data_IF_654768126164
#
_entry.id   IF_654768126164
#
_cell.length_a   1.000
_cell.length_b   1.000
_cell.length_c   1.000
_cell.angle_alpha   90.00
_cell.angle_beta   90.00
_cell.angle_gamma   90.00
#
_symmetry.space_group_name_H-M   'P 1'
#
loop_
_entity.id
_entity.type
_entity.pdbx_description
1 polymer ?
#
# COMPACT_ATOMS: atom_id res chain seq x y z
N UNK A 1 13.21 -14.00 15.72
CA UNK A 1 12.98 -12.77 15.37
C UNK A 1 12.87 -12.23 16.62
N UNK A 2 13.66 -10.75 17.11
CA UNK A 2 12.91 -10.03 18.17
C UNK A 2 12.23 -8.70 17.87
N UNK A 3 11.20 -8.31 18.01
CA UNK A 3 10.08 -7.47 17.50
C UNK A 3 11.02 -5.91 18.24
N UNK A 4 11.79 -5.05 17.44
CA UNK A 4 12.41 -4.16 18.12
C UNK A 4 11.28 -2.47 17.94
N UNK A 5 10.46 -3.31 17.20
CA UNK A 5 9.25 -2.17 17.69
C UNK A 5 8.85 -2.05 18.74
N UNK A 6 8.24 -3.03 19.95
CA UNK A 6 7.42 -2.88 20.46
C UNK A 6 7.67 -2.16 21.58
N UNK A 7 9.34 -2.05 21.65
CA UNK A 7 9.87 -0.67 22.69
C UNK A 7 9.70 0.73 22.11
N UNK A 8 9.61 0.79 20.95
CA UNK A 8 9.34 2.53 20.67
C UNK A 8 8.29 3.05 20.85
N UNK A 9 8.36 4.44 21.43
CA UNK A 9 7.70 5.55 21.87
C UNK A 9 6.37 5.40 20.90
N UNK A 10 6.22 5.71 19.76
CA UNK A 10 5.22 5.46 18.07
C UNK A 10 4.85 4.29 18.53
N UNK A 11 5.53 3.12 18.90
CA UNK A 11 4.20 2.12 18.77
C UNK A 11 3.71 2.05 20.22
N UNK A 12 4.55 2.28 21.06
CA UNK A 12 3.64 1.81 22.42
C UNK A 12 2.50 3.09 22.29
N UNK A 13 2.63 4.35 22.02
CA UNK A 13 0.91 5.16 21.51
C UNK A 13 0.60 4.68 20.75
N UNK A 14 0.64 4.20 19.19
CA UNK A 14 -0.01 3.24 18.77
C UNK A 14 -1.21 2.58 19.28
N UNK A 15 -0.48 1.36 20.01
CA UNK A 15 -0.81 0.88 21.05
C UNK A 15 -1.89 1.83 22.21
N UNK A 16 -1.74 2.46 22.30
CA UNK A 16 -2.71 3.59 23.55
C UNK A 16 -3.88 3.75 22.78
N UNK A 17 -3.81 3.83 21.34
CA UNK A 17 -4.92 4.19 20.13
C UNK A 17 -6.05 3.10 19.45
N UNK A 18 -4.75 1.92 19.62
CA UNK A 18 -5.87 0.70 19.29
C UNK A 18 -7.07 0.12 20.40
N UNK A 19 -5.92 0.09 21.44
CA UNK A 19 -6.43 -0.12 22.67
C UNK A 19 -8.00 0.25 23.00
N UNK A 20 -7.77 2.07 22.64
CA UNK A 20 -8.39 2.65 23.09
C UNK A 20 -10.10 2.15 22.08
N UNK A 21 -9.54 2.14 20.69
CA UNK A 21 -10.67 1.87 19.67
C UNK A 21 -11.45 0.76 20.19
N UNK A 22 -10.58 -0.42 20.05
CA UNK A 22 -11.26 -1.68 20.70
C UNK A 22 -12.08 -1.86 21.84
N UNK A 23 -11.59 -1.17 23.34
CA UNK A 23 -12.46 -0.79 23.95
C UNK A 23 -14.19 0.15 23.89
N UNK A 24 -13.83 0.93 22.71
CA UNK A 24 -15.12 1.42 21.82
C UNK A 24 -15.43 0.70 21.30
N UNK A 25 -15.43 -0.33 20.69
CA UNK A 25 -16.00 -1.08 19.87
C UNK A 25 -16.67 -2.69 20.37
N UNK A 26 -15.71 -2.59 21.35
CA UNK A 26 -16.14 -4.23 21.92
C UNK A 26 -15.43 -5.10 21.41
N UNK A 27 -14.98 -5.73 22.60
CA UNK A 27 -13.78 -7.11 22.29
C UNK A 27 -14.15 -7.98 21.30
N UNK A 28 -15.37 -8.46 21.23
CA UNK A 28 -15.83 -9.68 20.68
C UNK A 28 -16.22 -9.13 19.29
N UNK A 29 -16.62 -7.37 19.16
CA UNK A 29 -17.01 -7.23 17.59
C UNK A 29 -15.50 -6.68 16.94
N UNK A 30 -14.51 -6.12 17.79
CA UNK A 30 -13.07 -6.28 17.32
C UNK A 30 -12.46 -7.88 16.75
N UNK A 31 -12.70 -9.15 17.10
CA UNK A 31 -12.71 -10.27 16.86
C UNK A 31 -13.48 -10.84 15.78
N UNK A 32 -14.42 -10.30 15.62
CA UNK A 32 -15.44 -10.48 14.09
C UNK A 32 -14.81 -9.54 13.44
N UNK A 33 -14.02 -8.43 13.25
CA UNK A 33 -13.69 -7.55 12.27
C UNK A 33 -12.25 -7.96 11.94
N UNK A 34 -11.46 -8.49 12.85
CA UNK A 34 -10.40 -9.19 12.62
C UNK A 34 -10.41 -10.33 11.79
N UNK A 35 -11.11 -11.28 11.88
CA UNK A 35 -11.38 -12.34 11.36
C UNK A 35 -11.87 -12.35 9.87
N UNK A 36 -12.58 -11.46 9.50
CA UNK A 36 -12.82 -10.74 8.12
C UNK A 36 -11.59 -10.23 7.82
N UNK A 37 -10.79 -9.34 8.20
CA UNK A 37 -9.66 -8.92 7.22
C UNK A 37 -8.42 -9.87 7.40
N UNK A 38 -8.56 -11.05 8.32
CA UNK A 38 -7.73 -12.29 7.88
C UNK A 38 -8.21 -13.33 7.24
N UNK A 39 -9.68 -13.80 6.92
CA UNK A 39 -10.28 -14.25 5.86
C UNK A 39 -10.10 -13.62 4.24
N UNK A 40 -10.28 -12.60 4.30
CA UNK A 40 -9.86 -11.39 2.94
C UNK A 40 -8.72 -11.94 2.82
N UNK A 41 -6.85 -11.52 3.31
CA UNK A 41 -5.91 -12.00 2.89
C UNK A 41 -5.61 -13.39 2.46
N UNK A 42 -5.95 -14.31 3.29
CA UNK A 42 -6.13 -15.94 2.93
C UNK A 42 -6.69 -16.27 1.66
N UNK A 43 -7.68 -15.47 1.23
CA UNK A 43 -8.68 -15.77 -0.28
C UNK A 43 -7.38 -15.20 -0.85
N UNK A 44 -6.90 -14.20 -0.59
CA UNK A 44 -6.19 -13.32 -1.84
C UNK A 44 -4.79 -14.29 -1.98
N UNK A 45 -4.18 -14.37 -1.25
CA UNK A 45 -3.20 -15.99 -0.96
C UNK A 45 -3.76 -16.98 -1.63
N UNK A 46 -4.68 -17.47 -1.47
CA UNK A 46 -5.04 -18.77 -2.08
C UNK A 46 -5.61 -18.58 -3.63
N UNK A 47 -5.60 -17.26 -4.02
CA UNK A 47 -5.88 -17.17 -5.83
C UNK A 47 -4.11 -16.96 -6.00
N UNK A 48 -3.98 -15.69 -5.10
CA UNK A 48 -2.32 -15.70 -5.88
C UNK A 48 -1.32 -16.59 -5.95
N UNK A 49 -1.60 -17.59 -5.50
CA UNK A 49 -0.41 -18.77 -5.54
C UNK A 49 -1.58 -20.67 -5.85
N UNK A 50 -2.32 -20.05 -6.22
CA UNK A 50 -3.11 -20.95 -7.55
C UNK A 50 -3.76 -22.16 -6.67
N UNK A 51 -3.84 -21.80 -5.10
CA UNK A 51 -4.87 -22.92 -4.53
C UNK A 51 -5.89 -22.83 -4.62
N UNK A 52 -6.90 -22.02 -5.71
CA UNK A 52 -8.16 -21.33 -5.96
C UNK A 52 -7.75 -20.98 -7.14
N UNK A 53 -8.86 -21.25 -7.63
CA UNK A 53 -8.98 -20.71 -9.08
C UNK A 53 -9.71 -19.07 -8.89
N UNK A 54 -9.56 -17.74 -9.28
CA UNK A 54 -10.10 -16.29 -9.53
C UNK A 54 -11.35 -16.53 -9.97
N UNK A 55 -12.68 -16.28 -9.00
CA UNK A 55 -13.93 -15.94 -9.52
C UNK A 55 -14.10 -14.15 -9.91
N UNK A 56 -13.69 -14.26 -11.17
CA UNK A 56 -13.57 -12.77 -11.60
C UNK A 56 -15.27 -11.92 -11.28
N UNK A 57 -15.61 -11.44 -10.23
CA UNK A 57 -16.78 -11.03 -10.10
C UNK A 57 -17.16 -9.60 -11.21
N UNK A 58 -16.01 -8.66 -11.72
CA UNK A 58 -15.30 -8.00 -12.38
C UNK A 58 -14.42 -7.98 -13.33
N UNK A 59 -14.01 -8.47 -13.86
CA UNK A 59 -12.70 -9.26 -14.83
C UNK A 59 -11.58 -8.30 -14.12
N UNK A 60 -11.12 -7.86 -13.11
CA UNK A 60 -9.62 -7.81 -12.00
C UNK A 60 -9.38 -9.15 -11.67
N UNK A 61 -8.53 -8.80 -12.44
CA UNK A 61 -7.25 -10.02 -11.99
C UNK A 61 -6.47 -10.03 -11.05
N UNK A 62 -6.81 -8.55 -10.61
CA UNK A 62 -5.42 -8.14 -9.37
C UNK A 62 -5.98 -7.67 -7.82
N UNK A 63 -6.26 -8.50 -7.48
CA UNK A 63 -6.79 -8.60 -5.84
C UNK A 63 -5.39 -7.33 -4.98
N UNK A 64 -6.50 -6.04 -4.25
CA UNK A 64 -5.46 -5.39 -3.71
C UNK A 64 -4.39 -5.79 -2.28
N UNK A 65 -3.58 -5.21 -2.04
CA UNK A 65 -2.73 -5.57 -0.77
C UNK A 65 -3.45 -4.59 0.24
N UNK A 66 -4.52 -4.83 0.52
CA UNK A 66 -5.43 -3.57 1.45
C UNK A 66 -7.33 -4.46 1.27
N UNK A 67 -7.98 -4.59 2.61
CA UNK A 67 -9.03 -4.49 2.99
C UNK A 67 -9.77 -3.48 2.74
N UNK A 68 -10.81 -3.20 1.54
CA UNK A 68 -11.57 -2.23 1.45
C UNK A 68 -12.98 -2.22 1.89
N UNK A 69 -13.52 -3.21 2.31
CA UNK A 69 -14.89 -3.62 2.82
C UNK A 69 -14.86 -2.66 4.30
N UNK A 70 -13.58 -2.67 4.75
CA UNK A 70 -13.52 -2.58 6.34
C UNK A 70 -12.22 -2.06 6.50
N UNK A 71 -11.74 -0.65 6.22
CA UNK A 71 -10.28 -0.50 5.91
C UNK A 71 -9.86 -0.21 7.66
N UNK A 72 -10.76 0.26 8.34
CA UNK A 72 -10.40 0.65 9.71
C UNK A 72 -10.00 -0.34 10.79
N UNK A 73 -10.90 -1.84 10.47
CA UNK A 73 -10.02 -3.00 10.81
C UNK A 73 -9.24 -3.46 10.28
N UNK A 74 -8.63 -3.13 8.89
CA UNK A 74 -7.48 -3.52 8.40
C UNK A 74 -6.36 -2.31 9.03
N UNK A 75 -6.55 -0.96 8.90
CA UNK A 75 -5.44 -0.52 9.88
C UNK A 75 -5.53 -0.67 11.40
N UNK A 76 -6.55 -1.31 12.10
CA UNK A 76 -6.10 -1.58 13.97
C UNK A 76 -5.64 -3.00 13.75
N UNK A 77 -5.56 -4.34 12.77
CA UNK A 77 -5.17 -5.24 12.26
C UNK A 77 -3.13 -5.08 12.12
N UNK A 78 -3.39 -3.99 11.26
CA UNK A 78 -1.86 -3.62 11.49
C UNK A 78 -1.18 -2.94 12.34
N UNK A 79 -1.72 -2.49 13.37
CA UNK A 79 -1.30 -1.72 14.37
C UNK A 79 -0.56 -3.17 15.34
N UNK A 80 -2.35 -3.87 15.73
CA UNK A 80 -2.06 -5.09 16.40
C UNK A 80 -0.89 -5.87 15.90
N UNK A 81 -0.89 -6.53 14.77
CA UNK A 81 0.37 -7.01 14.38
C UNK A 81 1.85 -6.58 14.91
N UNK A 82 2.15 -5.17 14.98
CA UNK A 82 2.98 -5.13 15.77
C UNK A 82 3.22 -6.07 17.07
N UNK A 83 2.02 -5.76 17.91
CA UNK A 83 2.60 -6.61 18.80
C UNK A 83 2.55 -8.12 19.05
N UNK A 84 1.01 -8.31 18.39
CA UNK A 84 0.90 -9.72 18.89
C UNK A 84 1.79 -10.63 17.72
N UNK A 85 2.06 -10.30 16.57
CA UNK A 85 2.22 -10.90 15.14
C UNK A 85 2.98 -10.74 13.97
N UNK A 86 4.65 -9.96 14.47
CA UNK A 86 5.58 -9.43 14.59
C UNK A 86 5.53 -9.75 12.76
N UNK A 87 5.38 -10.73 12.59
CA UNK A 87 5.47 -11.21 11.05
C UNK A 87 4.57 -10.98 9.99
N UNK A 88 3.70 -10.55 10.39
CA UNK A 88 2.46 -10.16 9.74
C UNK A 88 2.10 -8.71 9.63
N UNK A 89 1.28 -8.25 7.94
CA UNK A 89 1.13 -7.22 7.80
C UNK A 89 2.15 -6.95 6.57
N UNK A 90 1.60 -5.82 6.34
CA UNK A 90 2.60 -4.93 5.30
C UNK A 90 3.00 -3.47 5.47
N UNK A 91 4.62 -3.34 5.04
CA UNK A 91 4.98 -2.21 5.46
C UNK A 91 4.89 -1.18 4.84
N UNK A 92 4.61 -0.82 3.55
CA UNK A 92 4.22 -0.09 2.70
C UNK A 92 3.09 0.51 3.86
N UNK A 93 2.16 0.07 3.65
CA UNK A 93 0.39 0.68 4.29
C UNK A 93 0.44 0.65 5.68
N UNK A 94 1.42 -0.19 6.48
CA UNK A 94 1.69 0.11 7.76
C UNK A 94 2.39 1.61 8.06
N UNK A 95 3.72 1.76 6.91
CA UNK A 95 4.13 3.20 7.15
C UNK A 95 3.01 4.15 7.34
N UNK A 96 2.05 4.58 6.54
CA UNK A 96 1.26 5.20 6.41
C UNK A 96 0.17 5.67 7.49
N UNK A 97 -0.20 4.58 8.42
CA UNK A 97 -1.46 4.18 9.13
C UNK A 97 -0.54 4.56 10.55
N UNK A 98 0.63 3.88 10.68
CA UNK A 98 1.08 4.03 12.10
C UNK A 98 1.52 5.62 12.90
N UNK A 99 1.74 6.67 11.81
CA UNK A 99 1.61 8.07 12.42
C UNK A 99 0.64 8.19 13.07
N UNK A 100 -0.72 8.05 12.29
CA UNK A 100 -1.74 8.81 12.43
C UNK A 100 -2.59 7.74 14.27
N UNK A 101 -2.09 6.67 14.42
CA UNK A 101 -2.28 5.41 15.65
C UNK A 101 -1.09 6.24 16.96
N UNK A 102 -0.46 6.55 16.11
CA UNK A 102 0.79 6.78 16.94
C UNK A 102 0.45 8.84 17.78
N UNK A 103 -0.29 9.65 16.51
CA UNK A 103 -0.66 10.63 17.04
C UNK A 103 -1.98 10.62 18.06
N UNK A 104 -2.50 9.64 17.60
CA UNK A 104 -3.87 9.73 18.28
C UNK A 104 -3.72 9.38 19.85
N UNK A 105 -3.12 8.28 19.87
CA UNK A 105 -2.55 7.48 21.42
C UNK A 105 -1.94 8.43 22.10
N UNK A 106 -0.78 9.42 21.63
CA UNK A 106 0.03 10.31 21.93
C UNK A 106 -1.09 11.11 22.91
N UNK A 107 -1.90 11.89 22.45
CA UNK A 107 -2.50 12.57 22.62
C UNK A 107 -4.26 12.75 22.69
N UNK A 108 -4.60 11.59 23.43
CA UNK A 108 -5.55 11.18 23.33
C UNK A 108 -6.72 11.76 24.60
N UNK A 109 -5.63 12.23 25.56
CA UNK A 109 -6.62 12.73 26.82
C UNK A 109 -7.02 14.36 26.10
N UNK A 110 -6.47 15.05 25.05
CA UNK A 110 -6.42 15.96 24.54
C UNK A 110 -7.80 16.09 23.71
N UNK A 111 -7.57 14.55 23.02
CA UNK A 111 -8.59 14.34 21.97
C UNK A 111 -10.03 14.38 22.50
N UNK A 112 -10.24 13.54 23.89
CA UNK A 112 -11.22 13.38 24.43
C UNK A 112 -11.99 14.57 25.28
N UNK A 113 -11.16 15.54 25.33
CA UNK A 113 -11.64 16.70 25.54
C UNK A 113 -12.59 17.63 24.78
N UNK A 114 -12.26 17.47 23.51
CA UNK A 114 -12.32 18.17 22.31
C UNK A 114 -14.37 17.70 22.43
N UNK A 115 -15.39 18.63 22.10
CA UNK A 115 -16.56 18.64 22.11
C UNK A 115 -16.96 17.90 20.64
N UNK A 116 -17.68 17.07 20.90
CA UNK A 116 -18.29 16.48 19.73
C UNK A 116 -17.40 15.11 19.05
N UNK A 117 -16.32 14.84 19.78
CA UNK A 117 -15.31 13.96 19.75
C UNK A 117 -15.85 12.32 19.97
N UNK A 118 -16.64 11.78 20.55
CA UNK A 118 -17.39 10.44 20.52
C UNK A 118 -18.16 10.32 19.57
N UNK A 119 -18.84 11.07 18.72
CA UNK A 119 -19.53 11.01 17.20
C UNK A 119 -18.70 10.68 16.39
N UNK A 120 -17.36 11.66 16.39
CA UNK A 120 -16.21 11.18 15.42
C UNK A 120 -15.69 9.56 15.33
N UNK A 121 -15.38 9.46 16.52
CA UNK A 121 -15.07 8.13 16.86
C UNK A 121 -16.20 6.75 16.38
N UNK A 122 -17.46 7.12 17.08
CA UNK A 122 -18.40 6.08 16.92
C UNK A 122 -18.28 6.51 15.01
N UNK A 123 -18.24 7.11 14.31
CA UNK A 123 -18.54 7.43 12.57
C UNK A 123 -16.86 6.61 12.39
N UNK A 124 -15.76 6.93 12.82
CA UNK A 124 -14.50 5.69 12.48
C UNK A 124 -14.79 4.84 12.73
N UNK A 125 -15.42 3.70 13.84
CA UNK A 125 -15.38 2.43 13.95
C UNK A 125 -16.75 2.17 13.05
N UNK A 126 -17.39 2.78 12.63
CA UNK A 126 -18.87 2.46 11.57
C UNK A 126 -18.78 1.85 10.75
N UNK A 127 -18.59 0.11 10.33
CA UNK A 127 -17.95 -0.49 8.79
C UNK A 127 -19.00 0.08 7.79
N UNK A 128 -19.95 0.93 8.06
CA UNK A 128 -20.80 1.27 6.81
C UNK A 128 -20.00 2.35 6.71
N UNK A 129 -19.70 3.59 6.96
CA UNK A 129 -18.94 4.87 6.86
C UNK A 129 -17.72 4.61 6.74
N UNK A 130 -17.02 3.87 5.79
CA UNK A 130 -15.68 3.36 5.42
C UNK A 130 -14.34 4.77 4.96
N UNK A 131 -14.39 5.86 5.98
CA UNK A 131 -13.62 6.69 4.66
C UNK A 131 -12.59 6.90 5.96
N UNK A 132 -11.49 6.35 6.95
CA UNK A 132 -10.78 6.37 8.60
C UNK A 132 -9.69 7.70 7.77
N UNK A 133 -9.63 7.61 6.42
CA UNK A 133 -8.74 8.70 6.07
C UNK A 133 -8.99 9.75 6.61
N UNK A 134 -10.26 10.34 6.17
CA UNK A 134 -10.76 11.25 6.48
C UNK A 134 -10.64 11.61 7.82
N UNK A 135 -11.07 11.08 8.38
CA UNK A 135 -11.54 10.79 10.00
C UNK A 135 -10.47 11.54 10.89
N UNK A 136 -8.91 10.39 10.19
CA UNK A 136 -7.90 10.57 10.75
C UNK A 136 -6.78 12.10 10.52
N UNK A 137 -7.40 12.65 9.27
CA UNK A 137 -7.11 13.72 8.76
C UNK A 137 -7.87 15.02 9.56
N UNK A 138 -9.03 14.95 9.99
CA UNK A 138 -9.90 15.57 10.73
C UNK A 138 -9.31 15.60 12.46
N UNK A 139 -8.98 14.36 12.96
CA UNK A 139 -8.43 14.19 14.21
C UNK A 139 -7.15 14.98 14.19
N UNK A 140 -6.02 14.69 13.55
CA UNK A 140 -4.91 15.55 13.21
C UNK A 140 -5.10 16.88 12.89
N UNK A 141 -5.88 17.61 12.33
CA UNK A 141 -6.16 19.24 12.20
C UNK A 141 -6.96 19.67 14.00
N UNK A 142 -7.56 18.54 14.18
CA UNK A 142 -7.93 19.12 15.33
C UNK A 142 -6.77 18.88 16.90
N UNK A 143 -6.09 17.94 16.46
CA UNK A 143 -4.84 18.47 17.48
C UNK A 143 -3.90 19.02 17.36
N UNK A 144 -3.93 19.30 16.18
CA UNK A 144 -2.43 20.77 15.91
C UNK A 144 -3.86 21.99 16.23
N UNK A 145 -4.50 22.23 16.36
CA UNK A 145 -5.41 23.24 16.50
C UNK A 145 -5.62 23.53 18.53
N UNK A 146 -6.08 22.51 18.85
CA UNK A 146 -5.20 22.31 20.62
C UNK A 146 -4.06 22.39 20.69
N UNK A 147 -2.89 22.12 20.25
CA UNK A 147 -1.66 22.28 20.77
C UNK A 147 -1.18 24.05 20.37
N UNK A 148 -1.77 24.32 19.56
CA UNK A 148 -1.83 25.87 19.67
C UNK A 148 -2.61 27.03 20.26
N UNK A 149 -3.25 26.12 21.44
CA UNK A 149 -4.29 26.56 22.35
C UNK A 149 -5.18 26.93 21.81
N UNK A 150 -5.96 26.32 20.68
CA UNK A 150 -7.55 26.88 20.71
C UNK A 150 -8.18 25.72 20.93
N UNK A 151 -9.19 26.56 21.37
CA UNK A 151 -10.48 25.49 21.99
C UNK A 151 -11.48 24.86 20.85
N UNK A 152 -11.70 23.65 20.45
CA UNK A 152 -11.86 22.75 19.47
C UNK A 152 -13.12 22.55 19.67
N UNK A 153 -13.91 22.05 18.43
CA UNK A 153 -15.57 21.68 18.72
C UNK A 153 -15.90 20.56 17.38
N UNK A 154 -16.03 19.82 17.60
CA UNK A 154 -16.50 18.61 16.34
C UNK A 154 -17.89 19.34 15.66
N UNK A 155 -18.01 19.59 15.01
CA UNK A 155 -19.55 20.02 13.71
C UNK A 155 -20.13 19.04 13.67
N UNK A 156 -21.26 18.29 13.91
CA UNK A 156 -22.08 17.39 13.26
C UNK A 156 -22.48 17.83 11.97
N UNK A 157 -22.46 16.72 11.37
CA UNK A 157 -23.03 16.74 9.85
C UNK A 157 -24.45 16.87 9.56
N UNK A 158 -25.16 18.19 8.34
CA UNK A 158 -26.30 18.29 8.42
C UNK A 158 -26.71 17.47 7.75
N UNK A 159 -27.73 16.74 7.17
CA UNK A 159 -28.04 16.61 5.83
C UNK A 159 -29.06 17.44 5.33
N UNK A 160 -29.27 18.49 5.88
CA UNK A 160 -29.82 19.95 5.26
C UNK A 160 -29.42 20.88 4.72
N UNK A 161 -27.81 21.47 5.34
CA UNK A 161 -27.32 22.10 5.14
C UNK A 161 -25.91 21.71 5.22
N UNK A 162 -24.64 22.50 4.15
CA UNK A 162 -23.57 22.55 4.39
C UNK A 162 -22.65 23.14 5.63
N UNK A 163 -22.19 22.11 6.51
CA UNK A 163 -21.73 22.52 7.83
C UNK A 163 -20.21 21.98 7.50
N UNK A 164 -19.28 22.83 8.38
CA UNK A 164 -18.19 23.04 8.36
C UNK A 164 -17.79 21.72 9.21
N UNK A 165 -16.26 21.21 9.35
CA UNK A 165 -16.26 20.44 10.08
C UNK A 165 -15.70 20.43 11.31
N UNK A 166 -15.03 21.64 11.90
CA UNK A 166 -14.61 22.04 13.15
C UNK A 166 -15.01 23.86 13.71
N UNK A 167 -15.96 23.87 14.43
CA UNK A 167 -15.25 25.44 15.24
C UNK A 167 -13.96 25.40 16.15
N UNK A 168 -13.34 26.61 15.93
CA UNK A 168 -11.93 26.97 16.67
C UNK A 168 -12.35 28.10 17.66
N UNK A 169 -11.99 28.24 18.99
CA UNK A 169 -11.83 29.52 19.88
C UNK A 169 -10.64 29.80 20.79
N UNK A 170 -10.34 31.50 20.33
CA UNK A 170 -9.11 31.66 21.08
C UNK A 170 -8.90 32.53 21.18
N UNK A 171 -8.84 33.91 22.41
CA UNK A 171 -8.78 35.05 22.78
C UNK A 171 -10.21 35.74 22.34
N UNK A 172 -11.50 35.24 22.64
CA UNK A 172 -12.42 35.95 21.65
C UNK A 172 -12.40 35.61 20.29
N UNK A 173 -11.84 35.07 19.60
CA UNK A 173 -12.12 34.95 18.29
C UNK A 173 -12.71 33.95 17.76
N UNK A 174 -13.41 33.57 16.74
CA UNK A 174 -14.20 32.22 16.55
C UNK A 174 -14.05 32.54 14.70
N UNK A 175 -13.51 30.82 14.37
CA UNK A 175 -13.77 30.45 13.16
C UNK A 175 -13.70 29.02 13.25
N UNK A 176 -14.19 28.76 11.45
CA UNK A 176 -15.05 28.08 10.87
C UNK A 176 -13.83 27.19 9.92
N UNK A 177 -13.81 26.09 10.54
CA UNK A 177 -12.28 25.01 9.82
C UNK A 177 -13.25 24.08 8.76
N UNK A 178 -12.58 23.84 7.64
CA UNK A 178 -13.27 22.73 6.69
C UNK A 178 -11.49 21.75 7.04
N UNK A 179 -11.78 20.96 6.77
CA UNK A 179 -10.89 19.82 6.87
C UNK A 179 -10.46 19.54 5.08
N UNK A 180 -10.24 19.84 4.49
CA UNK A 180 -10.04 19.36 2.98
C UNK A 180 -8.75 18.65 2.81
N UNK A 181 -8.63 17.23 3.07
CA UNK A 181 -7.38 16.15 2.70
C UNK A 181 -7.39 16.09 1.41
N UNK A 182 -6.44 16.71 0.53
CA UNK A 182 -5.59 16.07 -1.15
C UNK A 182 -5.61 14.88 -1.05
N UNK A 183 -6.60 14.17 -2.65
CA UNK A 183 -6.40 13.35 -3.37
C UNK A 183 -5.06 12.26 -2.85
N UNK A 184 -5.26 11.48 -2.65
CA UNK A 184 -4.09 10.61 -2.44
C UNK A 184 -2.98 10.47 -3.62
N UNK A 185 -4.26 10.62 -4.38
CA UNK A 185 -3.62 9.68 -6.46
C UNK A 185 -4.57 10.81 -7.34
N UNK A 186 -4.02 11.86 -8.02
CA UNK A 186 -4.55 12.58 -8.76
C UNK A 186 -5.17 11.32 -10.09
N UNK A 187 -6.65 12.05 -10.50
CA UNK A 187 -7.53 11.26 -11.57
C UNK A 187 -6.33 10.61 -12.71
N UNK A 188 -5.71 11.54 -12.99
CA UNK A 188 -4.61 11.30 -13.84
C UNK A 188 -3.59 10.13 -13.73
N UNK A 189 -3.27 10.42 -12.54
CA UNK A 189 -1.83 8.80 -12.08
C UNK A 189 -2.55 7.73 -11.80
N UNK A 190 -4.02 7.76 -12.03
CA UNK A 190 -5.16 6.15 -11.65
C UNK A 190 -5.04 5.91 -12.79
N UNK A 191 -5.96 6.68 -14.04
CA UNK A 191 -5.33 6.49 -15.14
C UNK A 191 -4.50 6.27 -16.07
N UNK A 192 -2.96 7.08 -16.11
CA UNK A 192 -1.50 6.55 -16.50
C UNK A 192 -1.31 4.93 -15.76
N UNK A 193 -1.80 4.80 -14.52
CA UNK A 193 -1.61 3.51 -13.85
C UNK A 193 -2.26 2.63 -14.54
N UNK A 194 -3.64 2.46 -14.35
CA UNK A 194 -4.53 1.66 -15.92
C UNK A 194 -3.74 1.56 -16.81
N UNK A 195 -3.13 2.85 -17.54
CA UNK A 195 -2.78 2.58 -19.09
C UNK A 195 -1.12 1.45 -18.74
N UNK A 196 -0.52 1.48 -17.70
CA UNK A 196 0.49 0.77 -17.72
C UNK A 196 0.13 -0.36 -17.55
N UNK A 197 -0.84 -0.54 -16.40
CA UNK A 197 -1.40 -2.28 -16.16
C UNK A 197 -1.64 -2.72 -17.22
N UNK A 198 -2.20 -2.59 -19.11
CA UNK A 198 -2.88 -3.03 -19.78
C UNK A 198 -1.89 -3.29 -20.35
N UNK A 199 -0.49 -2.43 -20.46
CA UNK A 199 0.58 -2.88 -21.59
C UNK A 199 1.87 -3.98 -20.70
N UNK A 200 1.64 -3.85 -19.52
CA UNK A 200 2.21 -4.56 -18.59
C UNK A 200 2.08 -6.07 -18.26
N UNK A 201 0.72 -6.12 -18.38
CA UNK A 201 0.38 -7.52 -18.18
C UNK A 201 0.69 -8.82 -19.85
N UNK A 202 0.97 -7.83 -20.32
CA UNK A 202 0.84 -8.94 -22.09
C UNK A 202 2.07 -8.80 -21.90
N UNK A 203 3.38 -8.40 -21.59
CA UNK A 203 5.12 -8.82 -21.56
C UNK A 203 4.96 -9.57 -19.99
N UNK A 204 4.27 -9.56 -18.48
CA UNK A 204 4.32 -10.20 -17.90
C UNK A 204 3.75 -11.30 -17.90
N UNK A 205 2.62 -11.56 -18.64
CA UNK A 205 2.30 -12.92 -19.29
C UNK A 205 3.50 -13.66 -19.68
N UNK A 206 4.27 -13.81 -20.63
CA UNK A 206 5.16 -13.72 -21.77
C UNK A 206 6.26 -14.31 -20.73
N UNK A 207 6.79 -13.53 -19.72
CA UNK A 207 7.97 -13.28 -19.07
C UNK A 207 7.34 -14.94 -17.78
N UNK A 208 6.27 -14.90 -17.59
CA UNK A 208 5.63 -15.88 -16.81
C UNK A 208 5.68 -17.47 -17.24
N UNK A 209 5.06 -17.12 -18.61
CA UNK A 209 5.22 -18.48 -18.97
C UNK A 209 6.20 -18.95 -19.72
N UNK A 210 7.29 -18.24 -20.25
CA UNK A 210 8.50 -18.92 -20.39
C UNK A 210 9.56 -19.20 -19.38
N UNK A 211 9.45 -19.01 -18.09
CA UNK A 211 9.95 -18.71 -17.26
C UNK A 211 11.43 -17.54 -17.25
N UNK A 212 11.23 -16.49 -17.94
CA UNK A 212 12.13 -15.68 -17.98
C UNK A 212 12.43 -14.88 -16.85
N UNK A 213 13.68 -14.45 -16.83
CA UNK A 213 14.16 -13.64 -15.45
C UNK A 213 14.75 -12.46 -15.87
N UNK A 214 14.23 -11.40 -15.62
CA UNK A 214 14.90 -10.15 -16.12
C UNK A 214 14.53 -8.88 -15.40
N UNK A 215 15.65 -8.15 -14.92
CA UNK A 215 15.07 -6.91 -14.47
C UNK A 215 15.09 -5.93 -15.72
N UNK A 216 13.72 -5.53 -15.71
CA UNK A 216 13.38 -4.62 -17.05
C UNK A 216 12.96 -2.50 -16.50
N UNK A 217 13.64 -1.91 -16.76
CA UNK A 217 13.69 -0.68 -16.44
C UNK A 217 13.25 0.21 -17.55
N UNK A 218 12.07 1.23 -17.67
CA UNK A 218 11.36 1.29 -18.34
C UNK A 218 11.32 2.83 -18.15
N UNK A 219 11.67 3.72 -19.77
CA UNK A 219 11.46 5.22 -19.54
C UNK A 219 10.30 5.42 -20.40
N UNK A 220 9.19 5.82 -20.32
CA UNK A 220 8.46 6.72 -21.00
C UNK A 220 8.32 8.19 -21.31
N UNK A 221 8.79 8.15 -22.82
CA UNK A 221 8.73 9.52 -23.18
C UNK A 221 7.45 10.78 -23.21
N UNK A 222 6.45 10.09 -23.63
CA UNK A 222 5.28 10.51 -23.98
C UNK A 222 4.24 9.90 -23.14
N UNK A 223 3.25 10.00 -22.89
CA UNK A 223 2.38 9.92 -22.15
C UNK A 223 1.89 8.20 -22.08
N UNK A 224 1.66 7.50 -21.22
CA UNK A 224 1.61 5.97 -21.35
C UNK A 224 0.60 5.65 -22.33
N UNK A 225 -0.63 6.35 -22.15
CA UNK A 225 -1.82 6.34 -23.18
C UNK A 225 -1.42 6.47 -24.39
N UNK A 226 -0.68 6.98 -24.63
CA UNK A 226 -0.03 7.57 -26.23
C UNK A 226 0.72 6.18 -26.96
N UNK A 227 1.19 5.80 -26.34
CA UNK A 227 2.18 4.41 -26.64
C UNK A 227 1.43 3.61 -27.64
N UNK A 228 1.93 2.38 -28.16
CA UNK A 228 1.52 1.10 -28.12
C UNK A 228 0.86 0.16 -27.87
N UNK A 229 -0.38 -0.25 -27.61
CA UNK A 229 -0.39 -1.35 -26.65
C UNK A 229 0.76 -2.47 -26.33
N UNK A 230 1.12 -3.03 -27.42
CA UNK A 230 1.99 -3.99 -27.67
C UNK A 230 3.87 -3.06 -27.39
N UNK A 231 3.84 -2.06 -27.14
CA UNK A 231 5.13 -1.48 -27.32
C UNK A 231 6.37 -1.98 -26.65
N UNK A 232 5.72 -2.68 -25.20
CA UNK A 232 6.08 -3.34 -24.18
C UNK A 232 7.00 -5.15 -24.92
N UNK A 233 6.38 -5.48 -25.70
CA UNK A 233 6.36 -6.75 -25.98
C UNK A 233 7.19 -6.97 -27.64
N UNK A 234 6.83 -6.22 -28.34
CA UNK A 234 7.94 -5.20 -29.32
C UNK A 234 9.30 -5.13 -29.15
N UNK A 235 9.47 -4.34 -28.30
CA UNK A 235 10.86 -3.87 -27.23
C UNK A 235 11.59 -5.14 -27.11
N UNK A 236 10.36 -6.17 -26.00
CA UNK A 236 11.56 -6.86 -25.47
C UNK A 236 11.54 -8.15 -27.11
N UNK A 237 10.80 -8.81 -27.93
CA UNK A 237 10.91 -9.57 -29.13
C UNK A 237 11.90 -8.85 -29.90
N UNK A 238 12.34 -7.43 -30.39
CA UNK A 238 13.68 -7.20 -30.85
C UNK A 238 14.49 -6.93 -30.36
N UNK A 239 14.59 -6.92 -28.42
CA UNK A 239 15.97 -7.31 -27.78
C UNK A 239 16.58 -8.69 -27.43
N UNK A 240 15.32 -9.97 -27.98
CA UNK A 240 15.62 -11.01 -27.95
C UNK A 240 16.87 -11.61 -29.37
N UNK A 241 16.08 -10.41 -30.51
CA UNK A 241 16.38 -10.79 -31.94
C UNK A 241 17.34 -10.47 -32.13
N UNK A 242 17.77 -9.23 -31.23
CA UNK A 242 19.37 -8.30 -31.49
C UNK A 242 19.98 -9.33 -31.05
N UNK A 243 20.06 -9.21 -29.40
CA UNK A 243 20.94 -9.70 -28.36
C UNK A 243 20.70 -11.01 -27.80
N UNK A 244 19.96 -12.03 -28.18
CA UNK A 244 19.79 -13.23 -27.83
C UNK A 244 19.24 -13.03 -26.47
N UNK A 245 19.05 -12.85 -25.81
CA UNK A 245 18.30 -12.17 -24.20
C UNK A 245 19.54 -12.48 -23.05
N UNK A 246 20.70 -12.78 -23.74
CA UNK A 246 21.78 -13.26 -22.74
C UNK A 246 22.39 -11.90 -21.85
N UNK A 247 22.36 -10.96 -22.67
CA UNK A 247 23.28 -9.97 -22.25
C UNK A 247 21.87 -8.76 -22.30
N UNK A 248 22.82 -7.70 -21.35
CA UNK A 248 22.35 -6.27 -21.01
C UNK A 248 22.36 -5.91 -22.26
N UNK A 249 20.86 -5.00 -22.28
CA UNK A 249 20.45 -4.24 -23.64
C UNK A 249 19.98 -3.12 -23.70
N UNK A 250 19.77 -2.46 -23.92
CA UNK A 250 19.00 -1.02 -24.29
C UNK A 250 17.98 -1.12 -25.69
N UNK A 251 16.92 -0.77 -25.47
CA UNK A 251 16.55 -0.31 -26.54
C UNK A 251 15.01 1.14 -26.55
N UNK A 252 15.67 1.99 -27.42
CA UNK A 252 15.26 3.30 -27.70
C UNK A 252 14.26 3.44 -28.53
N UNK A 253 13.47 4.02 -28.78
CA UNK A 253 12.45 5.19 -29.08
C UNK A 253 12.71 6.60 -29.11
N UNK A 254 11.90 7.24 -30.13
CA UNK A 254 10.75 8.15 -29.60
C UNK A 254 9.99 8.28 -28.38
N UNK A 255 9.09 7.40 -27.68
CA UNK A 255 8.07 7.35 -27.01
C UNK A 255 8.50 6.17 -26.04
N UNK A 256 9.40 5.66 -26.09
CA UNK A 256 10.18 4.83 -24.69
C UNK A 256 11.71 4.47 -24.70
N UNK A 257 12.39 4.13 -23.61
CA UNK A 257 13.65 3.67 -23.38
C UNK A 257 13.19 2.42 -22.35
N UNK A 258 13.66 1.54 -22.94
CA UNK A 258 13.70 0.38 -22.34
C UNK A 258 15.20 -0.50 -22.00
N UNK A 259 15.50 -0.62 -20.70
CA UNK A 259 16.62 -1.87 -20.45
C UNK A 259 16.18 -2.81 -19.67
N UNK A 260 17.10 -3.83 -20.57
CA UNK A 260 16.68 -5.08 -20.27
C UNK A 260 18.21 -6.17 -19.86
N UNK A 261 17.61 -6.34 -18.47
CA UNK A 261 18.86 -7.12 -17.55
C UNK A 261 18.93 -8.34 -17.67
N UNK A 262 19.54 -9.47 -17.86
CA UNK A 262 18.94 -10.85 -17.84
C UNK A 262 19.64 -11.10 -15.76
N UNK A 263 18.62 -11.81 -15.30
CA UNK A 263 19.06 -11.62 -13.65
C UNK A 263 19.72 -12.92 -13.75
N UNK A 264 20.78 -13.04 -12.47
CA UNK A 264 21.13 -14.57 -11.95
C UNK A 264 20.65 -15.38 -10.98
N UNK A 265 20.10 -16.35 -11.17
CA UNK A 265 19.22 -17.09 -10.22
C UNK A 265 20.06 -17.64 -9.36
N UNK A 266 21.18 -17.95 -9.62
CA UNK A 266 21.83 -18.48 -8.47
C UNK A 266 22.27 -17.51 -7.14
N UNK A 267 22.39 -16.84 -7.80
CA UNK A 267 22.97 -15.75 -6.92
C UNK A 267 21.42 -15.24 -5.99
N UNK A 268 20.39 -15.06 -6.67
CA UNK A 268 19.36 -14.34 -6.16
C UNK A 268 18.90 -15.97 -5.17
N UNK A 269 18.91 -17.25 -5.18
CA UNK A 269 18.39 -18.38 -4.74
C UNK A 269 19.45 -18.65 -3.82
N UNK A 270 20.57 -18.01 -3.99
CA UNK A 270 21.64 -17.73 -2.59
C UNK A 270 21.27 -17.16 -1.78
N UNK A 271 20.99 -15.68 -1.78
CA UNK A 271 20.56 -14.92 -1.00
C UNK A 271 19.24 -15.10 -0.54
N UNK A 272 18.21 -16.14 -0.92
CA UNK A 272 17.16 -16.06 -0.45
C UNK A 272 17.34 -17.26 1.15
N UNK A 273 18.43 -17.99 0.51
CA UNK A 273 18.35 -19.00 1.28
C UNK A 273 19.18 -18.48 2.61
N UNK A 274 20.05 -17.42 2.77
CA UNK A 274 20.54 -17.16 3.71
C UNK A 274 19.48 -15.90 4.49
N UNK A 275 18.55 -15.60 4.17
CA UNK A 275 17.41 -14.76 4.72
C UNK A 275 16.11 -15.14 4.74
N UNK A 276 15.72 -14.86 5.54
CA UNK A 276 13.80 -15.02 5.51
C UNK A 276 13.08 -13.67 4.87
N UNK A 277 13.05 -13.90 3.20
CA UNK A 277 13.00 -12.76 2.90
C UNK A 277 10.67 -13.13 2.42
N UNK A 278 10.37 -11.94 2.40
CA UNK A 278 9.09 -11.67 2.56
C UNK A 278 8.75 -11.61 1.07
N UNK A 279 7.85 -12.04 0.53
CA UNK A 279 7.07 -12.07 -0.88
C UNK A 279 6.50 -10.70 -0.73
N UNK A 280 6.39 -10.29 -1.98
CA UNK A 280 6.03 -8.81 -2.86
C UNK A 280 6.54 -7.55 -1.09
N UNK A 281 7.99 -7.83 -1.20
CA UNK A 281 8.49 -6.94 -0.13
C UNK A 281 9.85 -6.00 -0.46
N UNK A 282 10.43 -4.93 -0.39
CA UNK A 282 11.34 -4.03 -0.93
C UNK A 282 12.57 -4.85 -0.99
N UNK A 283 12.47 -5.87 0.12
CA UNK A 283 13.95 -6.85 0.51
C UNK A 283 14.03 -7.75 -0.88
N UNK A 284 12.93 -8.35 -1.18
CA UNK A 284 12.94 -8.77 -2.47
C UNK A 284 13.26 -8.55 -3.76
N UNK A 285 12.97 -7.38 -4.10
CA UNK A 285 13.24 -6.17 -5.35
C UNK A 285 15.01 -5.92 -5.04
N UNK A 286 15.47 -5.74 -3.67
CA UNK A 286 16.89 -5.22 -3.48
C UNK A 286 17.54 -6.43 -3.59
N UNK A 287 17.68 -7.62 -3.41
CA UNK A 287 18.10 -8.99 -3.86
C UNK A 287 18.10 -9.38 -5.52
N UNK A 288 17.50 -8.65 -6.17
CA UNK A 288 16.68 -9.21 -7.45
C UNK A 288 17.98 -8.24 -8.37
N UNK A 289 17.78 -6.58 -7.86
CA UNK A 289 18.64 -5.43 -8.33
C UNK A 289 19.00 -4.99 -7.84
N UNK A 290 19.91 -5.37 -6.55
CA UNK A 290 21.11 -4.65 -5.76
C UNK A 290 20.43 -3.51 -5.06
N UNK A 291 19.11 -3.14 -5.29
CA UNK A 291 18.50 -1.40 -4.67
C UNK A 291 17.31 -1.72 -4.80
N UNK A 292 16.36 -0.62 -3.86
CA UNK A 292 14.89 -0.29 -3.36
C UNK A 292 15.20 0.78 -3.72
N UNK A 293 14.56 1.42 -4.87
CA UNK A 293 14.22 2.60 -4.49
C UNK A 293 12.78 3.18 -3.97
N UNK A 294 12.41 4.01 -2.73
CA UNK A 294 11.63 4.33 -2.10
C UNK A 294 10.77 5.05 -2.96
N UNK A 295 9.04 4.74 -2.93
CA UNK A 295 8.46 5.53 -4.46
C UNK A 295 8.45 5.41 -6.37
N UNK A 296 9.37 4.37 -5.85
CA UNK A 296 9.21 3.49 -7.53
C UNK A 296 8.52 2.44 -7.75
N UNK A 297 7.84 2.41 -9.42
CA UNK A 297 6.72 1.83 -9.67
C UNK A 297 7.43 0.51 -10.02
N UNK A 298 6.96 -0.37 -9.14
CA UNK A 298 7.37 -1.91 -9.57
C UNK A 298 6.47 -2.55 -9.82
N UNK A 299 6.34 -4.03 -10.71
CA UNK A 299 5.94 -5.32 -10.68
C UNK A 299 6.92 -6.05 -10.58
N UNK A 300 6.35 -7.58 -10.30
CA UNK A 300 7.40 -8.77 -9.48
C UNK A 300 6.50 -9.28 -10.27
N UNK A 301 6.57 -10.68 -11.29
CA UNK A 301 6.27 -11.78 -11.68
C UNK A 301 7.33 -12.38 -11.40
N UNK A 302 7.14 -14.17 -10.86
CA UNK A 302 7.77 -14.91 -10.47
C UNK A 302 7.12 -16.52 -10.70
N UNK A 303 8.00 -17.19 -10.59
CA UNK A 303 7.23 -18.77 -10.55
C UNK A 303 8.21 -19.40 -9.32
N UNK A 304 7.71 -19.78 -7.98
CA UNK A 304 7.69 -20.00 -7.82
C UNK A 304 8.50 -21.63 -7.08
N UNK A 305 9.06 -22.21 -7.07
CA UNK A 305 9.09 -23.66 -6.45
C UNK A 305 9.04 -23.60 -5.02
N UNK A 306 9.69 -23.33 -3.97
CA UNK A 306 9.01 -23.53 -2.89
C UNK A 306 8.53 -21.89 -2.03
N UNK A 307 7.11 -22.21 -1.28
CA UNK A 307 6.82 -20.98 -0.50
C UNK A 307 6.86 -21.64 0.82
N UNK A 308 7.42 -20.70 2.30
CA UNK A 308 6.94 -21.17 3.27
C UNK A 308 6.53 -20.08 4.13
N UNK A 309 5.66 -20.23 5.16
CA UNK A 309 5.07 -19.37 6.51
C UNK A 309 6.07 -19.24 7.48
N UNK A 310 6.15 -17.91 7.67
CA UNK A 310 6.11 -18.04 8.99
C UNK A 310 5.73 -17.15 10.14
N UNK A 311 5.60 -17.56 11.46
CA UNK A 311 4.58 -17.33 12.28
C UNK A 311 4.20 -18.48 13.36
N UNK A 312 3.44 -17.41 15.03
CA UNK A 312 3.16 -18.54 16.00
C UNK A 312 1.70 -19.07 15.76
N UNK A 313 1.14 -17.55 15.40
CA UNK A 313 -0.14 -18.04 15.32
C UNK A 313 -0.79 -18.00 13.72
N UNK A 314 -1.20 -19.76 13.20
CA UNK A 314 -1.45 -19.93 12.11
C UNK A 314 -2.83 -19.94 12.37
N UNK A 315 -3.91 -18.73 13.43
CA UNK A 315 -5.03 -18.82 13.16
C UNK A 315 -5.31 -17.17 12.66
N UNK A 316 -4.12 -16.27 13.09
CA UNK A 316 -4.41 -14.74 12.59
C UNK A 316 -2.93 -14.51 11.79
N UNK A 317 -1.94 -15.06 11.57
CA UNK A 317 -1.05 -14.68 10.88
C UNK A 317 -1.42 -14.56 9.05
N UNK A 318 -1.05 -13.55 8.85
CA UNK A 318 -1.17 -13.69 6.87
C UNK A 318 -0.32 -12.30 6.60
N UNK A 319 -0.11 -12.41 5.37
CA UNK A 319 1.38 -11.66 4.71
C UNK A 319 2.61 -12.39 5.02
N UNK A 320 2.25 -13.48 5.72
CA UNK A 320 3.41 -14.05 6.27
C UNK A 320 4.45 -14.87 5.28
N UNK A 321 4.41 -14.60 3.85
CA UNK A 321 4.93 -15.79 2.92
C UNK A 321 6.30 -15.09 2.51
N UNK A 322 6.89 -16.06 2.88
CA UNK A 322 8.67 -16.53 2.69
C UNK A 322 8.81 -16.90 1.39
N UNK A 323 9.96 -16.29 0.66
CA UNK A 323 10.36 -17.36 -0.67
C UNK A 323 11.62 -18.01 -0.22
N UNK A 324 12.05 -19.36 -0.45
CA UNK A 324 12.30 -20.01 -0.14
C UNK A 324 13.87 -20.21 -1.80
N UNK A 325 12.72 -20.74 -2.77
CA UNK A 325 13.09 -20.74 -3.61
C UNK A 325 12.48 -20.20 -5.21
N UNK A 326 13.24 -19.67 -5.97
CA UNK A 326 12.75 -19.23 -7.51
C UNK A 326 13.08 -19.55 -8.33
N UNK A 327 11.89 -20.20 -9.33
CA UNK A 327 12.34 -21.27 -10.72
C UNK A 327 12.71 -20.09 -11.53
N UNK A 328 12.19 -18.70 -11.89
CA UNK A 328 12.18 -17.55 -12.79
C UNK A 328 11.79 -16.27 -11.79
N UNK A 329 12.28 -14.97 -11.92
CA UNK A 329 11.58 -14.11 -11.54
C UNK A 329 11.96 -13.09 -12.26
N UNK A 330 11.30 -11.91 -12.68
CA UNK A 330 11.32 -10.72 -13.37
C UNK A 330 10.57 -9.22 -12.89
N UNK A 331 11.25 -8.19 -12.47
CA UNK A 331 11.10 -7.10 -11.83
C UNK A 331 11.38 -6.24 -13.35
N UNK A 332 9.66 -5.42 -13.03
CA UNK A 332 9.85 -4.49 -14.03
C UNK A 332 9.72 -3.01 -12.97
N UNK A 333 10.45 -2.22 -13.78
CA UNK A 333 10.38 -1.13 -12.93
C UNK A 333 9.98 0.26 -14.07
N UNK A 334 8.77 1.02 -13.92
CA UNK A 334 8.58 1.98 -14.68
C UNK A 334 8.65 3.85 -13.91
N UNK A 335 8.85 4.30 -15.33
CA UNK A 335 8.49 5.90 -14.78
C UNK A 335 8.23 6.61 -16.07
N UNK A 336 7.40 7.44 -16.05
CA UNK A 336 7.14 8.46 -17.02
C UNK A 336 7.78 10.24 -16.70
N UNK A 337 8.80 10.26 -18.04
CA UNK A 337 9.50 11.54 -17.74
C UNK A 337 8.75 12.53 -19.05
N UNK A 338 7.48 12.09 -19.36
CA UNK A 338 6.22 13.19 -20.23
C UNK A 338 6.26 14.60 -19.35
N UNK A 339 6.35 15.49 -19.94
CA UNK A 339 6.40 16.88 -19.71
C UNK A 339 4.62 16.86 -19.43
N UNK A 340 3.37 16.44 -20.01
CA UNK A 340 2.36 16.51 -19.90
C UNK A 340 2.01 15.34 -19.22
N UNK A 341 2.55 14.44 -18.47
CA UNK A 341 2.26 13.61 -17.89
C UNK A 341 2.98 14.47 -16.65
N UNK A 342 3.66 14.95 -16.08
CA UNK A 342 4.67 15.75 -14.76
C UNK A 342 3.77 16.58 -14.75
N UNK A 343 3.02 17.50 -15.50
CA UNK A 343 2.33 18.27 -15.20
C UNK A 343 0.85 17.99 -14.78
N UNK A 344 0.26 17.55 -15.24
CA UNK A 344 -0.99 16.80 -15.07
C UNK A 344 -1.12 15.97 -13.31
N UNK A 345 -0.03 15.61 -13.31
CA UNK A 345 0.33 15.06 -11.51
C UNK A 345 0.74 16.01 -10.64
N UNK A 346 1.58 16.69 -11.04
CA UNK A 346 1.32 18.16 -10.21
C UNK A 346 0.26 19.02 -10.25
N UNK A 347 -0.68 19.57 -11.22
CA UNK A 347 -1.83 20.11 -11.35
C UNK A 347 -2.71 20.22 -10.07
N UNK A 348 -2.70 18.95 -9.05
CA UNK A 348 -3.28 18.95 -7.94
C UNK A 348 -2.51 19.02 -7.17
N UNK A 349 -1.24 19.67 -6.55
CA UNK A 349 -0.46 20.35 -5.49
C UNK A 349 -0.18 21.85 -5.82
N UNK A 350 -1.39 22.23 -5.27
CA UNK A 350 -1.29 23.75 -5.68
C UNK A 350 -1.71 24.79 -4.19
#
# INVERSE_FOLDING_TARGET
>A
MVNIYIKEPWAIDAKKALNFFVSRMGDERWLKRRDKVVSYFREVEAIQYGFKKAESKDGKLVMPIAFYDDWIAWYMYLVESIFERPLSGDALQSARIFPFFSMIGKNLSTLLEIDGIEKKIEELLNEKKNHPDTIFFELAVANLYCKNGWKVSFIPESTYYKSPDLQIRKDGQQYWVECKRMQKVPDYSESERSEWQNRSLRLTAILQEYKLSYSIDIIFKVPVSETGENILVDCFNEYLKIHSGDKRAQIQTSEIEISFRPLNLASINRELKERDIRNNSPELIEVCIGKYESGGNYVTVFNHDELYKLGKDKNFDILNLYIDKVGSISILKWTSVSEHSINMKAKDVK
#
